data_IF_032698230140
#
_entry.id   IF_032698230140
#
_cell.length_a   1.000
_cell.length_b   1.000
_cell.length_c   1.000
_cell.angle_alpha   90.00
_cell.angle_beta   90.00
_cell.angle_gamma   90.00
#
_symmetry.space_group_name_H-M   'P 1'
#
loop_
_entity.id
_entity.type
_entity.pdbx_description
1 polymer ?
#
# COMPACT_ATOMS: atom_id res chain seq x y z
N UNK A 1 10.35 20.32 27.15
CA UNK A 1 10.17 19.05 28.00
C UNK A 1 8.38 18.53 27.43
N UNK A 2 8.58 17.75 26.42
CA UNK A 2 9.01 16.56 26.53
C UNK A 2 9.88 16.29 24.53
N UNK A 3 10.94 16.05 24.99
CA UNK A 3 11.31 15.01 23.79
C UNK A 3 10.47 13.79 23.32
N UNK A 4 9.42 14.10 22.23
CA UNK A 4 8.99 13.24 21.64
C UNK A 4 9.88 12.86 20.30
N UNK A 5 10.73 12.32 19.66
CA UNK A 5 11.64 11.98 18.60
C UNK A 5 10.48 11.15 17.54
N UNK A 6 10.07 11.57 17.19
CA UNK A 6 8.83 11.32 15.66
C UNK A 6 10.07 11.43 14.71
N UNK A 7 11.39 11.28 15.12
CA UNK A 7 11.82 10.91 13.92
C UNK A 7 12.30 9.64 13.48
N UNK A 8 11.21 9.07 12.77
CA UNK A 8 10.98 7.97 12.29
C UNK A 8 12.02 8.36 11.58
N UNK A 9 13.43 8.07 11.71
CA UNK A 9 14.51 7.99 10.12
C UNK A 9 13.70 6.80 9.81
N UNK A 10 13.17 7.12 8.63
CA UNK A 10 12.33 6.88 7.16
C UNK A 10 13.94 5.86 6.99
N UNK A 11 14.50 4.93 6.35
CA UNK A 11 15.00 4.38 5.39
C UNK A 11 14.37 4.19 4.66
N UNK A 12 14.27 5.13 3.52
CA UNK A 12 12.70 5.55 2.39
C UNK A 12 12.98 3.63 1.94
N UNK A 13 13.68 3.32 1.55
CA UNK A 13 14.19 1.86 0.92
C UNK A 13 13.55 1.10 1.84
N UNK A 14 13.05 0.53 3.15
CA UNK A 14 12.78 -0.74 3.67
C UNK A 14 11.31 0.26 3.75
N UNK A 15 10.44 0.88 4.13
CA UNK A 15 9.09 1.36 4.02
C UNK A 15 8.41 1.46 2.80
N UNK A 16 9.13 1.44 1.28
CA UNK A 16 8.75 1.09 0.19
C UNK A 16 8.35 -0.88 -0.07
N UNK A 17 9.18 -1.23 0.13
CA UNK A 17 9.16 -3.38 0.18
C UNK A 17 8.23 -3.27 0.99
N UNK A 18 7.90 -2.53 2.32
CA UNK A 18 6.63 -3.33 3.29
C UNK A 18 5.34 -2.80 2.97
N UNK A 19 5.19 -1.52 1.97
CA UNK A 19 3.92 -1.04 1.24
C UNK A 19 3.71 -1.96 -0.07
N UNK A 20 4.80 -2.49 -0.74
CA UNK A 20 4.82 -3.78 -1.69
C UNK A 20 4.25 -4.78 -1.17
N UNK A 21 4.70 -4.95 -0.24
CA UNK A 21 4.04 -6.52 0.59
C UNK A 21 2.73 -6.08 0.88
N UNK A 22 2.69 -5.47 1.78
CA UNK A 22 1.00 -4.99 1.71
C UNK A 22 -0.36 -4.96 0.46
N UNK A 23 0.52 -4.21 -0.37
CA UNK A 23 0.13 -4.16 -1.60
C UNK A 23 -0.30 -5.28 -2.50
N UNK A 24 0.97 -6.37 -2.36
CA UNK A 24 0.49 -7.70 -2.78
C UNK A 24 -0.54 -8.87 -2.29
N UNK A 25 -0.46 -8.56 -0.81
CA UNK A 25 -1.31 -9.10 -0.20
C UNK A 25 -2.36 -8.44 0.13
N UNK A 26 -2.98 -7.95 -0.26
CA UNK A 26 -4.69 -7.29 -0.80
C UNK A 26 -5.08 -7.47 -1.85
N UNK A 27 -4.28 -7.21 -2.93
CA UNK A 27 -4.24 -7.95 -4.02
C UNK A 27 -4.31 -9.32 -4.09
N UNK A 28 -3.52 -9.85 -3.81
CA UNK A 28 -4.00 -11.48 -3.87
C UNK A 28 -5.37 -11.69 -2.92
N UNK A 29 -5.40 -11.64 -1.73
CA UNK A 29 -6.63 -12.07 -1.45
C UNK A 29 -8.03 -10.87 -1.68
N UNK A 30 -7.85 -10.46 -2.29
CA UNK A 30 -9.35 -9.53 -3.30
C UNK A 30 -9.53 -10.40 -4.46
N UNK A 31 -8.27 -11.10 -5.23
CA UNK A 31 -8.84 -11.73 -6.24
C UNK A 31 -9.87 -13.38 -6.18
N UNK A 32 -8.86 -13.92 -4.81
CA UNK A 32 -9.11 -14.89 -4.30
C UNK A 32 -10.87 -15.04 -3.50
N UNK A 33 -11.36 -13.68 -3.28
CA UNK A 33 -12.32 -13.48 -2.15
C UNK A 33 -13.22 -13.08 -3.23
N UNK A 34 -13.15 -12.44 -4.07
CA UNK A 34 -13.77 -12.27 -5.41
C UNK A 34 -14.65 -13.66 -6.21
N UNK A 35 -13.43 -14.02 -6.56
CA UNK A 35 -13.44 -15.26 -7.14
C UNK A 35 -14.02 -16.77 -6.51
N UNK A 36 -13.92 -16.74 -5.08
CA UNK A 36 -14.49 -17.76 -3.55
C UNK A 36 -15.80 -17.34 -3.76
N UNK A 37 -15.97 -15.78 -3.48
CA UNK A 37 -17.22 -15.22 -3.75
C UNK A 37 -18.38 -15.32 -4.85
N UNK A 38 -18.14 -15.17 -5.66
CA UNK A 38 -18.74 -15.57 -7.25
C UNK A 38 -19.21 -16.94 -7.39
N UNK A 39 -18.44 -17.76 -7.00
CA UNK A 39 -18.06 -19.50 -7.05
C UNK A 39 -19.21 -19.84 -5.97
N UNK A 40 -19.32 -19.25 -4.53
CA UNK A 40 -20.16 -19.40 -3.79
C UNK A 40 -21.70 -18.39 -3.61
N UNK A 41 -20.96 -17.74 -4.95
CA UNK A 41 -23.08 -16.44 -4.94
C UNK A 41 -22.55 -15.84 -3.42
N UNK A 42 -21.80 -15.38 -2.80
CA UNK A 42 -21.58 -15.07 -2.00
C UNK A 42 -21.83 -13.48 -1.62
N UNK A 43 -22.48 -12.93 -1.62
CA UNK A 43 -22.72 -11.24 -1.41
C UNK A 43 -21.53 -10.84 -0.42
N UNK A 44 -21.72 -11.35 0.88
CA UNK A 44 -20.90 -10.93 1.83
C UNK A 44 -19.42 -10.80 1.82
N UNK A 45 -18.90 -12.05 1.00
CA UNK A 45 -17.82 -12.38 0.49
C UNK A 45 -17.03 -11.63 -0.66
N UNK A 46 -17.67 -11.14 -1.86
CA UNK A 46 -17.74 -10.10 -2.50
C UNK A 46 -17.39 -8.56 -1.97
N UNK A 47 -18.12 -8.54 -0.80
CA UNK A 47 -18.47 -7.42 0.45
C UNK A 47 -16.82 -6.84 0.83
N UNK A 48 -16.59 -8.40 1.56
CA UNK A 48 -15.13 -8.06 1.91
C UNK A 48 -14.21 -7.33 1.02
N UNK A 49 -14.17 -8.43 0.02
CA UNK A 49 -13.10 -7.72 -1.24
C UNK A 49 -13.07 -6.45 -1.74
N UNK A 50 -14.06 -5.98 -1.16
CA UNK A 50 -14.47 -4.28 -1.93
C UNK A 50 -13.17 -3.44 -0.83
N UNK A 51 -13.62 -3.59 0.35
CA UNK A 51 -12.58 -3.57 1.04
C UNK A 51 -10.87 -3.49 1.02
N UNK A 52 -10.91 -4.52 0.82
CA UNK A 52 -9.17 -4.71 0.09
C UNK A 52 -8.64 -4.22 -0.91
N UNK A 53 -9.73 -4.47 -1.90
CA UNK A 53 -9.73 -3.32 -3.15
C UNK A 53 -9.25 -2.09 -2.67
N UNK A 54 -9.86 -1.09 -1.47
CA UNK A 54 -9.93 0.25 -1.35
C UNK A 54 -8.52 0.71 -0.03
N UNK A 55 -7.98 -0.50 -0.20
CA UNK A 55 -6.39 -0.54 0.65
C UNK A 55 -5.32 -0.73 -0.48
N UNK A 56 -5.58 -1.93 -1.13
CA UNK A 56 -4.97 -1.65 -2.66
C UNK A 56 -4.62 -0.87 -3.40
N UNK A 57 -6.06 0.03 -3.50
CA UNK A 57 -5.76 1.48 -4.10
C UNK A 57 -4.63 2.57 -3.19
N UNK A 58 -4.90 2.31 -1.81
CA UNK A 58 -4.36 3.38 -0.93
C UNK A 58 -3.02 2.93 -1.50
N UNK A 59 -2.60 2.24 -0.91
CA UNK A 59 -1.22 1.75 -0.97
C UNK A 59 -0.57 2.30 -2.31
N UNK A 60 -1.02 1.85 -3.64
CA UNK A 60 -0.51 2.20 -5.15
C UNK A 60 -0.20 3.71 -5.16
N UNK A 61 -1.51 4.66 -4.73
CA UNK A 61 -1.59 5.99 -4.38
C UNK A 61 -0.11 6.59 -3.75
N UNK A 62 0.06 5.91 -2.56
CA UNK A 62 1.15 5.84 -1.48
C UNK A 62 2.48 5.81 -2.10
N UNK A 63 2.41 4.95 -2.35
CA UNK A 63 3.94 4.39 -3.39
C UNK A 63 3.96 5.06 -4.46
N UNK A 64 3.25 5.66 -5.62
CA UNK A 64 3.19 6.42 -6.68
C UNK A 64 3.51 7.97 -5.88
N UNK A 65 3.11 8.37 -4.95
CA UNK A 65 3.47 9.47 -4.07
C UNK A 65 4.83 9.66 -4.03
N UNK A 66 5.59 8.58 -2.68
CA UNK A 66 7.05 8.01 -2.41
C UNK A 66 7.59 8.16 -3.76
N UNK A 67 7.14 7.05 -4.49
CA UNK A 67 8.20 7.22 -6.00
C UNK A 67 8.49 8.69 -6.50
N UNK A 68 7.59 8.98 -6.71
CA UNK A 68 7.50 10.97 -7.01
C UNK A 68 8.98 11.11 -6.16
N UNK A 69 8.49 11.29 -4.80
CA UNK A 69 9.08 12.09 -4.12
C UNK A 69 10.84 12.23 -3.77
N UNK A 70 11.07 10.38 -4.31
CA UNK A 70 12.35 10.39 -4.49
C UNK A 70 13.42 10.42 -5.41
N UNK A 71 12.20 10.77 -6.17
CA UNK A 71 12.47 11.39 -7.87
C UNK A 71 13.24 12.97 -7.98
N UNK A 72 12.28 13.57 -7.10
CA UNK A 72 11.99 14.76 -7.04
C UNK A 72 13.44 15.33 -6.18
N UNK A 73 13.67 13.98 -4.94
CA UNK A 73 14.61 14.38 -4.29
C UNK A 73 16.15 14.34 -5.34
N UNK A 74 16.15 13.16 -6.00
CA UNK A 74 16.88 12.84 -6.54
C UNK A 74 17.72 13.80 -7.60
N UNK A 75 16.58 14.19 -8.30
CA UNK A 75 17.06 15.26 -8.69
C UNK A 75 17.50 16.88 -7.90
N UNK A 76 17.07 17.12 -6.98
CA UNK A 76 17.61 18.35 -5.73
C UNK A 76 18.91 18.05 -5.42
N UNK A 77 19.43 16.70 -5.58
CA UNK A 77 21.01 16.56 -5.01
C UNK A 77 21.80 16.74 -6.24
N UNK A 78 21.10 16.53 -7.97
CA UNK A 78 22.12 16.56 -8.67
C UNK A 78 22.48 17.90 -8.97
N UNK A 79 21.71 18.88 -8.30
CA UNK A 79 22.31 20.47 -8.83
C UNK A 79 22.83 21.07 -7.49
#
# INVERSE_FOLDING_TARGET
MSDCGCELELKDSEQKSVLYWLLAINSIMFLLEVGVGWYAQSTALIADSIDMLADAAVYLIALYAVGRAITDKARAAMT
#
